data_IF_763654293437
#
_entry.id   IF_763654293437
#
_cell.length_a   1.000
_cell.length_b   1.000
_cell.length_c   1.000
_cell.angle_alpha   90.00
_cell.angle_beta   90.00
_cell.angle_gamma   90.00
#
_symmetry.space_group_name_H-M   'P 1'
#
loop_
_entity.id
_entity.type
_entity.pdbx_description
1 polymer ?
#
# COMPACT_ATOMS: atom_id res chain seq x y z
N UNK A 1 13.54 -6.94 12.96
CA UNK A 1 13.28 -5.25 12.84
C UNK A 1 12.99 -4.76 11.54
N UNK A 2 13.46 -5.11 10.21
CA UNK A 2 12.95 -4.90 9.06
C UNK A 2 11.56 -4.95 8.59
N UNK A 3 10.86 -6.30 8.88
CA UNK A 3 9.93 -6.43 8.50
C UNK A 3 8.71 -5.49 9.23
N UNK A 4 9.06 -5.26 10.69
CA UNK A 4 8.23 -4.59 11.19
C UNK A 4 8.23 -3.36 10.52
N UNK A 5 9.34 -2.58 10.14
CA UNK A 5 8.97 -1.22 9.57
C UNK A 5 8.54 -1.26 8.34
N UNK A 6 8.88 -2.28 7.57
CA UNK A 6 7.44 -2.43 6.82
C UNK A 6 6.32 -2.89 6.38
N UNK A 7 5.91 -3.33 7.43
CA UNK A 7 4.24 -3.52 7.67
C UNK A 7 4.22 -2.14 8.54
N UNK A 8 4.74 -1.12 9.34
CA UNK A 8 4.70 -0.43 9.58
C UNK A 8 4.03 0.94 8.38
N UNK A 9 5.37 0.91 7.44
CA UNK A 9 5.05 1.61 6.17
C UNK A 9 3.86 1.39 5.53
N UNK A 10 3.58 -0.18 5.37
CA UNK A 10 2.29 -0.34 4.68
C UNK A 10 0.97 -0.34 5.45
N UNK A 11 0.64 0.12 7.21
CA UNK A 11 0.12 -0.11 7.47
C UNK A 11 -0.62 1.81 7.27
N UNK A 12 0.64 2.71 7.29
CA UNK A 12 0.29 3.92 7.23
C UNK A 12 -0.35 4.29 5.95
N UNK A 13 0.10 3.80 4.54
CA UNK A 13 0.32 3.91 3.76
C UNK A 13 -1.87 3.71 3.57
N UNK A 14 -1.95 1.94 3.93
CA UNK A 14 -3.71 2.00 4.17
C UNK A 14 -4.67 2.73 4.75
N UNK A 15 -3.95 3.43 5.92
CA UNK A 15 -4.84 4.69 7.15
C UNK A 15 -5.28 5.64 6.15
N UNK A 16 -3.94 6.52 5.23
CA UNK A 16 -3.69 7.60 4.58
C UNK A 16 -4.76 7.10 3.63
N UNK A 17 -4.61 6.28 2.92
CA UNK A 17 -5.70 6.18 1.28
C UNK A 17 -7.11 5.76 2.11
N UNK A 18 -7.21 5.00 2.86
CA UNK A 18 -8.56 4.61 3.39
C UNK A 18 -9.07 5.84 4.13
N UNK A 19 -8.46 6.96 4.93
CA UNK A 19 -8.77 8.10 5.41
C UNK A 19 -9.63 8.66 4.02
N UNK A 20 -8.78 9.21 3.07
CA UNK A 20 -9.10 9.76 1.64
C UNK A 20 -10.53 9.39 1.13
N UNK A 21 -10.16 8.12 1.09
CA UNK A 21 -11.75 6.83 0.34
C UNK A 21 -13.28 7.69 0.92
N UNK A 22 -12.87 7.58 2.64
CA UNK A 22 -14.13 8.13 3.70
C UNK A 22 -14.14 9.56 3.55
N UNK A 23 -13.01 10.88 3.17
CA UNK A 23 -13.55 11.86 2.87
C UNK A 23 -14.20 12.16 1.58
N UNK A 24 -13.63 11.38 0.38
CA UNK A 24 -13.95 11.67 -0.54
C UNK A 24 -15.59 11.16 -0.79
N UNK A 25 -16.33 10.14 -0.23
CA UNK A 25 -17.60 9.53 -0.02
C UNK A 25 -18.37 10.74 0.64
N UNK A 26 -17.67 11.43 2.09
CA UNK A 26 -18.66 12.54 2.41
C UNK A 26 -18.44 14.09 1.49
N UNK A 27 -17.51 13.80 0.14
CA UNK A 27 -17.77 15.20 -0.55
C UNK A 27 -19.10 15.23 -1.45
N UNK A 28 -19.39 16.76 -1.92
CA UNK A 28 -20.48 16.72 -2.89
C UNK A 28 -19.83 17.76 -3.80
N UNK A 29 -18.77 18.05 -3.79
CA UNK A 29 -17.65 19.43 -4.59
C UNK A 29 -16.64 18.65 -5.70
N UNK A 30 -16.75 18.88 -6.45
CA UNK A 30 -15.96 18.20 -7.67
C UNK A 30 -14.35 19.28 -7.40
N UNK A 31 -14.58 20.88 -7.16
CA UNK A 31 -12.68 21.33 -6.42
C UNK A 31 -12.23 21.07 -5.49
N UNK A 32 -13.51 20.11 -4.62
CA UNK A 32 -12.46 19.62 -3.36
C UNK A 32 -11.85 18.57 -3.90
N UNK A 33 -12.43 17.45 -4.63
CA UNK A 33 -11.98 16.64 -5.23
C UNK A 33 -10.77 16.39 -5.35
N UNK A 34 -10.51 17.35 -6.63
CA UNK A 34 -8.75 17.51 -6.95
C UNK A 34 -7.80 17.73 -6.12
N UNK A 35 -7.92 18.79 -5.24
CA UNK A 35 -7.20 19.09 -4.20
C UNK A 35 -7.50 17.93 -3.25
N UNK A 36 -7.89 17.11 -2.94
CA UNK A 36 -8.16 16.03 -1.66
C UNK A 36 -7.26 15.58 -2.32
N UNK A 37 -7.40 14.80 -3.52
CA UNK A 37 -6.94 13.76 -4.65
C UNK A 37 -4.88 14.26 -4.59
N UNK A 38 -4.76 15.32 -4.84
CA UNK A 38 -3.13 15.50 -4.79
C UNK A 38 -2.87 16.00 -3.44
N UNK A 39 -3.32 16.21 -1.89
CA UNK A 39 -3.13 16.61 -1.21
C UNK A 39 -2.72 14.78 -0.74
N UNK A 40 -3.24 13.82 -1.14
CA UNK A 40 -3.43 12.01 -0.64
C UNK A 40 -1.71 11.95 -1.66
N UNK A 41 -1.39 12.60 -2.59
CA UNK A 41 -0.24 12.05 -3.61
C UNK A 41 1.02 13.00 -2.63
N UNK A 42 0.98 14.16 -2.35
CA UNK A 42 2.19 14.44 -1.35
C UNK A 42 1.95 14.16 0.01
N UNK A 43 1.00 13.33 0.49
CA UNK A 43 1.24 13.16 2.04
C UNK A 43 1.49 11.14 1.92
N UNK A 44 1.50 10.84 1.05
CA UNK A 44 2.52 9.51 0.34
C UNK A 44 3.68 9.70 0.39
N UNK A 45 4.49 10.82 -0.85
CA UNK A 45 5.30 11.11 -1.05
C UNK A 45 6.11 11.52 0.31
N UNK A 46 5.79 12.05 1.04
CA UNK A 46 6.32 13.05 2.23
C UNK A 46 6.63 11.40 3.82
N UNK A 47 5.37 10.77 3.23
CA UNK A 47 5.74 9.07 4.31
C UNK A 47 6.72 8.29 3.55
N UNK A 48 6.69 7.88 2.06
CA UNK A 48 7.50 7.40 1.92
C UNK A 48 9.28 8.24 2.13
N UNK A 49 9.31 9.11 2.12
CA UNK A 49 10.69 9.78 2.11
C UNK A 49 11.07 9.59 3.66
N UNK A 50 10.24 9.26 4.33
CA UNK A 50 10.73 9.27 5.75
C UNK A 50 10.77 7.64 6.26
N UNK A 51 9.78 6.94 5.46
CA UNK A 51 9.94 5.65 5.93
C UNK A 51 11.13 4.67 5.19
N UNK A 52 11.29 4.83 3.97
CA UNK A 52 12.08 4.39 3.02
C UNK A 52 13.44 4.25 3.81
N UNK A 53 14.16 5.38 3.94
CA UNK A 53 15.62 5.21 4.72
C UNK A 53 15.67 4.26 5.47
N UNK A 54 14.61 4.06 6.31
CA UNK A 54 14.26 2.78 7.55
C UNK A 54 14.24 1.18 7.22
N UNK A 55 14.25 1.01 5.95
CA UNK A 55 13.90 -0.14 5.08
C UNK A 55 15.04 -0.50 4.63
N UNK A 56 15.65 -2.15 4.79
CA UNK A 56 16.99 -2.09 4.02
C UNK A 56 16.39 -2.58 2.14
N UNK A 57 17.24 -2.60 1.26
CA UNK A 57 16.97 -2.53 -0.06
C UNK A 57 16.16 -3.98 -0.42
N UNK A 58 15.89 -4.75 -0.09
CA UNK A 58 15.06 -5.95 -0.27
C UNK A 58 13.52 -5.72 -0.39
N UNK A 59 13.27 -4.55 1.16
CA UNK A 59 12.17 -4.13 1.21
C UNK A 59 11.84 -2.94 0.48
N UNK A 60 12.63 -2.00 0.32
CA UNK A 60 12.90 -1.21 -0.50
C UNK A 60 12.25 -1.11 -2.05
N UNK A 61 12.86 -2.34 -2.80
CA UNK A 61 12.96 -3.17 -3.55
C UNK A 61 11.18 -3.49 -4.07
N UNK A 62 10.58 -4.09 -2.64
CA UNK A 62 9.18 -4.97 -2.34
C UNK A 62 8.28 -3.70 -2.97
N UNK A 63 8.43 -2.60 -2.02
CA UNK A 63 7.64 -1.65 -1.58
C UNK A 63 7.33 -0.84 -3.31
N UNK A 64 8.68 -0.52 -4.00
CA UNK A 64 8.99 0.19 -5.37
C UNK A 64 7.86 -0.56 -6.06
N UNK A 65 8.21 -1.74 -5.95
CA UNK A 65 7.59 -2.78 -7.38
C UNK A 65 5.90 -2.71 -7.22
N UNK A 66 5.50 -2.57 -5.62
CA UNK A 66 3.82 -2.20 -5.78
C UNK A 66 3.64 -0.85 -5.62
N UNK A 67 4.11 0.45 -5.59
CA UNK A 67 4.13 1.68 -5.98
C UNK A 67 3.89 1.87 -7.51
N UNK A 68 5.21 0.99 -8.34
CA UNK A 68 5.52 1.49 -9.33
C UNK A 68 4.06 0.87 -10.29
N UNK A 69 3.19 0.12 -9.87
CA UNK A 69 1.91 -0.28 -10.55
C UNK A 69 0.85 1.05 -10.44
N UNK A 70 1.12 1.69 -9.40
CA UNK A 70 0.14 3.30 -8.95
C UNK A 70 1.21 4.19 -9.60
N UNK A 71 1.84 4.15 -10.52
CA UNK A 71 2.84 5.35 -11.46
C UNK A 71 3.34 6.18 -10.52
N UNK A 72 3.79 5.34 -9.18
CA UNK A 72 4.85 5.91 -7.99
C UNK A 72 6.68 6.08 -9.00
N UNK A 73 7.20 7.01 -9.16
CA UNK A 73 8.87 6.98 -9.77
C UNK A 73 9.28 7.18 -8.25
N UNK A 74 10.47 5.94 -8.08
CA UNK A 74 11.20 6.21 -7.02
C UNK A 74 12.25 7.13 -7.22
N UNK A 75 12.80 7.79 -8.35
CA UNK A 75 13.53 8.28 -8.63
C UNK A 75 13.46 9.79 -8.26
N UNK A 76 12.31 10.40 -8.83
CA UNK A 76 11.28 11.35 -8.83
C UNK A 76 10.73 11.40 -7.06
N UNK A 77 10.72 10.69 -6.46
CA UNK A 77 9.88 10.84 -5.16
C UNK A 77 8.50 10.74 -5.51
N UNK A 78 8.08 10.79 -6.60
CA UNK A 78 6.87 11.07 -6.70
C UNK A 78 5.50 10.32 -7.94
N UNK A 79 4.68 11.06 -7.89
CA UNK A 79 3.59 10.02 -8.01
C UNK A 79 3.29 10.86 -10.19
N UNK A 80 3.41 9.77 -11.14
CA UNK A 80 3.73 10.66 -12.79
C UNK A 80 2.59 10.92 -12.65
N UNK A 81 1.56 10.01 -12.73
CA UNK A 81 -0.19 10.32 -12.87
C UNK A 81 -0.85 10.87 -11.77
N UNK A 82 -2.32 11.93 -11.83
CA UNK A 82 -2.76 12.09 -11.18
C UNK A 82 -3.87 11.08 -10.71
N UNK A 83 -3.89 11.25 -9.56
CA UNK A 83 -4.94 10.24 -8.60
C UNK A 83 -6.62 10.53 -9.40
N UNK A 84 -7.27 9.37 -9.28
CA UNK A 84 -8.55 9.75 -9.31
C UNK A 84 -9.39 8.76 -8.18
N UNK A 85 -10.55 8.89 -8.09
CA UNK A 85 -10.92 8.06 -7.33
C UNK A 85 -10.92 6.64 -7.43
N UNK A 86 -11.66 6.22 -8.52
CA UNK A 86 -11.41 4.80 -9.24
C UNK A 86 -10.42 3.72 -8.80
N UNK A 87 -8.99 4.95 -8.70
CA UNK A 87 -7.59 4.38 -8.48
C UNK A 87 -7.55 3.92 -6.64
N UNK A 88 -8.12 4.68 -6.06
CA UNK A 88 -7.86 4.38 -4.70
C UNK A 88 -8.20 2.89 -4.10
N UNK A 89 -9.52 2.51 -4.62
CA UNK A 89 -10.10 1.23 -3.58
C UNK A 89 -9.33 -0.08 -4.28
N UNK A 90 -8.70 0.09 -5.29
CA UNK A 90 -7.79 -1.48 -6.11
C UNK A 90 -6.69 -0.78 -5.04
N UNK A 91 -6.03 0.31 -5.05
CA UNK A 91 -5.18 0.43 -4.18
C UNK A 91 -4.62 0.42 -2.57
N UNK A 92 -5.82 0.73 -2.30
CA UNK A 92 -5.73 0.17 -0.71
C UNK A 92 -5.88 -1.07 -0.44
N UNK A 93 -7.03 -1.92 -1.07
CA UNK A 93 -7.34 -3.09 -1.41
C UNK A 93 -5.62 -3.87 -1.63
N UNK A 94 -5.03 -3.67 -2.28
CA UNK A 94 -3.78 -4.36 -2.73
C UNK A 94 -2.86 -3.74 -1.49
N UNK A 95 -2.78 -2.76 -1.39
CA UNK A 95 -1.69 -2.83 0.14
C UNK A 95 -1.90 -3.61 1.60
N UNK A 96 -3.14 -3.77 1.45
CA UNK A 96 -3.83 -4.48 2.53
C UNK A 96 -4.00 -5.98 2.13
N UNK A 97 -3.87 -6.53 1.26
CA UNK A 97 -3.13 -8.11 0.29
C UNK A 97 -1.91 -7.99 0.63
N UNK A 98 -1.06 -6.92 0.67
CA UNK A 98 0.52 -7.35 0.88
C UNK A 98 0.40 -7.12 1.76
N UNK A 99 -0.18 -6.40 3.00
CA UNK A 99 0.28 -6.47 4.37
C UNK A 99 -0.23 -8.15 4.75
N UNK A 100 -0.98 -8.34 4.44
CA UNK A 100 -1.87 -10.39 4.72
C UNK A 100 -0.71 -11.06 4.33
N UNK A 101 -0.35 -10.93 3.51
CA UNK A 101 0.77 -11.82 2.46
C UNK A 101 1.91 -11.90 3.86
N UNK A 102 2.46 -10.91 4.47
CA UNK A 102 3.34 -10.82 5.03
C UNK A 102 3.22 -12.07 6.21
N UNK A 103 2.61 -11.56 6.50
CA UNK A 103 1.42 -12.36 7.90
C UNK A 103 1.09 -13.82 7.68
N UNK A 104 0.82 -14.27 6.17
CA UNK A 104 0.47 -15.14 5.71
C UNK A 104 2.06 -16.21 5.34
N UNK A 105 2.86 -15.32 5.45
CA UNK A 105 4.07 -16.40 4.46
C UNK A 105 4.73 -16.58 6.20
N UNK A 106 4.43 -15.69 6.93
CA UNK A 106 5.36 -16.13 8.42
C UNK A 106 4.65 -17.69 9.05
N UNK A 107 2.98 -17.87 8.64
CA UNK A 107 1.85 -18.14 9.78
C UNK A 107 2.73 -20.25 8.54
N UNK A 108 2.77 -19.78 7.04
CA UNK A 108 3.14 -20.92 6.35
C UNK A 108 4.66 -21.34 7.10
N UNK A 109 5.47 -20.41 7.47
CA UNK A 109 6.80 -21.24 8.01
C UNK A 109 6.56 -21.48 9.21
N UNK A 110 5.63 -21.52 9.81
CA UNK A 110 5.18 -21.97 11.44
C UNK A 110 4.01 -22.75 11.44
N UNK A 111 4.01 -23.07 10.35
CA UNK A 111 3.01 -24.66 9.89
C UNK A 111 1.38 -24.39 10.18
N UNK A 112 1.01 -22.74 10.59
CA UNK A 112 -0.62 -22.44 10.51
C UNK A 112 -1.17 -22.17 9.14
N UNK A 113 -1.51 -23.55 8.61
CA UNK A 113 -2.46 -23.24 7.59
C UNK A 113 -4.05 -22.50 7.52
N UNK A 114 -4.42 -22.16 8.83
CA UNK A 114 -5.72 -21.36 8.81
C UNK A 114 -5.47 -20.24 8.38
N UNK A 115 -4.28 -19.81 8.82
CA UNK A 115 -3.97 -18.08 8.49
C UNK A 115 -3.91 -17.91 6.78
N UNK A 116 -3.38 -18.98 6.44
CA UNK A 116 -3.17 -19.12 5.13
C UNK A 116 -3.87 -19.69 4.19
N UNK A 117 -4.81 -20.26 4.60
CA UNK A 117 -5.92 -20.89 3.75
C UNK A 117 -6.80 -19.62 3.74
N UNK A 118 -7.22 -18.65 5.26
CA UNK A 118 -7.99 -17.50 4.68
C UNK A 118 -7.33 -16.22 3.84
N UNK A 119 -5.97 -15.99 4.16
CA UNK A 119 -5.30 -15.56 3.00
C UNK A 119 -5.42 -15.80 1.64
N UNK A 120 -5.43 -16.94 1.26
CA UNK A 120 -6.38 -17.45 -0.07
C UNK A 120 -7.24 -17.02 -0.73
N UNK A 121 -8.01 -17.18 0.50
CA UNK A 121 -9.91 -17.13 0.33
C UNK A 121 -10.01 -15.49 0.14
N UNK A 122 -9.19 -14.37 0.90
CA UNK A 122 -9.45 -13.34 0.72
C UNK A 122 -8.52 -12.52 -0.42
N UNK A 123 -7.50 -12.86 -0.93
CA UNK A 123 -6.49 -11.99 -1.91
C UNK A 123 -6.51 -13.46 -2.69
N UNK A 124 -7.15 -14.14 -3.53
CA UNK A 124 -6.22 -15.12 -4.39
C UNK A 124 -5.53 -14.48 -5.45
N UNK A 125 -5.61 -13.20 -5.98
CA UNK A 125 -4.69 -12.91 -6.99
C UNK A 125 -3.63 -12.57 -6.41
N UNK A 126 -3.16 -12.80 -5.08
CA UNK A 126 -1.82 -12.64 -4.21
C UNK A 126 -1.04 -13.64 -4.01
N UNK A 127 -1.94 -14.88 -4.23
CA UNK A 127 -1.54 -16.09 -3.95
C UNK A 127 0.45 -16.36 -3.99
N UNK A 128 0.39 -15.62 -5.29
CA UNK A 128 1.76 -16.46 -6.09
C UNK A 128 2.70 -15.54 -5.61
N UNK A 129 2.43 -14.15 -5.14
CA UNK A 129 3.25 -13.00 -5.07
C UNK A 129 3.92 -12.50 -3.86
N UNK A 130 4.71 -14.09 -3.07
CA UNK A 130 5.60 -13.47 -1.90
C UNK A 130 7.25 -13.22 -3.19
N UNK A 131 7.00 -12.29 -3.20
CA UNK A 131 8.12 -11.92 -3.62
C UNK A 131 9.62 -11.32 -2.98
N UNK A 132 9.16 -11.83 -1.32
CA UNK A 132 10.12 -11.42 -0.44
C UNK A 132 10.82 -12.90 0.05
#
# INVERSE_FOLDING_TARGET
MDENNLKQCLQLLITVVSNTINILEQQTSQSNEKRILNNLQITIANLLDCNLSLLSSQYRNYLSNILNQYNYSIEEQMFTIEFTKEILCPFVHNLQGRLSLLDACQAAWNGDLSLVEDFIRKYPTLRNKCGL
#
